data_IF_859761096479
#
_entry.id   IF_859761096479
#
_cell.length_a   1.000
_cell.length_b   1.000
_cell.length_c   1.000
_cell.angle_alpha   90.00
_cell.angle_beta   90.00
_cell.angle_gamma   90.00
#
_symmetry.space_group_name_H-M   'P 1'
#
loop_
_entity.id
_entity.type
_entity.pdbx_description
1 polymer ?
#
# COMPACT_ATOMS: atom_id res chain seq x y z
N UNK A 1 -1.17 -9.03 28.77
CA UNK A 1 0.41 -8.21 29.06
C UNK A 1 0.03 -7.45 27.78
N UNK A 2 -0.84 -7.31 26.92
CA UNK A 2 -0.96 -6.59 25.66
C UNK A 2 -1.87 -4.96 26.17
N UNK A 3 -2.69 -4.32 26.86
CA UNK A 3 -3.43 -4.47 27.15
C UNK A 3 -3.25 -2.64 27.79
N UNK A 4 -2.01 -2.68 28.28
CA UNK A 4 -1.54 -1.71 29.23
C UNK A 4 -0.35 -1.05 27.98
N UNK A 5 -0.05 -2.03 27.14
CA UNK A 5 1.07 -1.35 25.88
C UNK A 5 0.97 0.18 25.45
N UNK A 6 0.22 0.39 25.30
CA UNK A 6 0.37 1.99 25.14
C UNK A 6 0.19 2.95 26.23
N UNK A 7 0.66 2.69 27.40
CA UNK A 7 0.76 3.14 28.43
C UNK A 7 2.36 3.66 28.68
N UNK A 8 3.18 2.20 28.25
CA UNK A 8 4.81 2.38 28.04
C UNK A 8 5.24 2.75 26.81
N UNK A 9 4.14 2.70 25.64
CA UNK A 9 5.12 3.61 24.63
C UNK A 9 5.73 4.84 24.97
N UNK A 10 6.90 4.60 24.14
CA UNK A 10 7.86 6.36 23.94
C UNK A 10 8.54 6.27 22.26
N UNK A 11 8.58 7.37 21.91
CA UNK A 11 8.77 7.92 20.81
C UNK A 11 10.01 7.77 21.00
N UNK A 12 10.58 6.96 19.96
CA UNK A 12 12.38 6.49 19.37
C UNK A 12 12.59 6.98 18.18
N UNK A 13 13.65 7.24 17.93
CA UNK A 13 13.97 7.32 16.59
C UNK A 13 13.00 5.92 15.47
N UNK A 14 13.51 4.70 16.02
CA UNK A 14 12.94 3.45 15.25
C UNK A 14 11.21 3.54 15.71
N UNK A 15 10.72 3.51 16.50
CA UNK A 15 9.11 4.05 16.59
C UNK A 15 8.67 5.07 15.42
N UNK A 16 9.47 5.99 15.75
CA UNK A 16 8.72 7.04 15.21
C UNK A 16 9.00 6.76 13.18
N UNK A 17 10.02 6.06 12.83
CA UNK A 17 9.64 5.49 11.59
C UNK A 17 9.12 4.65 11.04
N UNK A 18 8.59 3.82 11.83
CA UNK A 18 7.91 2.62 11.85
C UNK A 18 6.17 3.09 11.36
N UNK A 19 6.28 3.99 12.68
CA UNK A 19 5.12 4.35 12.41
C UNK A 19 4.58 5.03 11.01
N UNK A 20 5.65 5.74 10.74
CA UNK A 20 5.75 6.65 9.61
C UNK A 20 5.40 6.10 7.99
N UNK A 21 6.43 4.47 8.15
CA UNK A 21 6.19 3.41 7.37
C UNK A 21 5.21 3.44 6.99
N UNK A 22 4.06 2.65 8.35
CA UNK A 22 3.07 1.90 7.73
C UNK A 22 1.75 2.91 7.81
N UNK A 23 1.75 4.15 8.03
CA UNK A 23 0.55 5.34 8.48
C UNK A 23 0.94 5.79 7.10
N UNK A 24 1.94 6.04 6.42
CA UNK A 24 2.16 7.07 5.07
C UNK A 24 2.37 6.76 4.28
N UNK A 25 3.65 5.99 4.43
CA UNK A 25 4.93 5.09 3.09
C UNK A 25 4.13 4.23 2.32
N UNK A 26 3.77 3.43 2.93
CA UNK A 26 3.29 2.23 2.71
C UNK A 26 1.66 2.66 1.54
N UNK A 27 0.69 3.10 2.54
CA UNK A 27 -0.47 3.38 2.10
C UNK A 27 -0.24 4.44 0.93
N UNK A 28 0.68 5.32 0.72
CA UNK A 28 0.73 5.92 -0.11
C UNK A 28 1.95 5.65 -1.77
N UNK A 29 2.66 4.44 -1.44
CA UNK A 29 2.90 3.52 -2.61
C UNK A 29 2.33 2.88 -2.86
N UNK A 30 1.28 2.14 -2.33
CA UNK A 30 0.20 1.25 -2.26
C UNK A 30 -1.34 1.69 -3.47
N UNK A 31 -1.50 3.35 -2.63
CA UNK A 31 -2.55 4.33 -3.30
C UNK A 31 -1.88 4.56 -4.90
N UNK A 32 -1.50 4.95 -4.79
CA UNK A 32 -0.45 5.73 -6.15
C UNK A 32 -0.44 4.48 -7.08
N UNK A 33 0.37 3.61 -6.80
CA UNK A 33 0.43 2.22 -7.22
C UNK A 33 -1.02 1.58 -8.41
N UNK A 34 -1.86 1.69 -7.28
CA UNK A 34 -3.43 0.94 -7.30
C UNK A 34 -4.42 2.34 -8.46
N UNK A 35 -4.03 3.99 -7.99
CA UNK A 35 -4.22 4.71 -9.29
C UNK A 35 -3.63 4.83 -10.26
N UNK A 36 -2.23 4.78 -10.57
CA UNK A 36 -1.68 3.83 -11.60
C UNK A 36 -2.26 3.09 -12.63
N UNK A 37 -2.77 1.78 -11.93
CA UNK A 37 -3.24 0.63 -12.27
C UNK A 37 -4.68 0.32 -12.94
N UNK A 38 -5.53 0.91 -12.19
CA UNK A 38 -6.93 1.54 -11.87
C UNK A 38 -7.13 1.48 -13.63
N UNK A 39 -8.15 0.48 -14.03
CA UNK A 39 -8.64 1.04 -15.40
C UNK A 39 -7.64 0.19 -16.46
N UNK A 40 -6.26 0.45 -15.77
CA UNK A 40 -5.36 -0.14 -16.89
C UNK A 40 -5.42 -1.73 -17.62
N UNK A 41 -6.07 -2.53 -17.22
CA UNK A 41 -5.77 -3.70 -17.81
C UNK A 41 -7.81 -4.68 -17.50
N UNK A 42 -7.75 -4.67 -18.89
CA UNK A 42 -8.90 -5.40 -18.81
C UNK A 42 -8.64 -7.14 -19.34
N UNK A 43 -8.84 -7.78 -18.81
CA UNK A 43 -8.89 -9.35 -18.87
C UNK A 43 -10.09 -10.33 -19.70
N UNK A 44 -10.90 -9.55 -19.62
CA UNK A 44 -12.19 -10.36 -20.17
C UNK A 44 -12.76 -10.51 -21.93
N UNK A 45 -12.26 -11.50 -22.08
CA UNK A 45 -12.41 -12.00 -23.26
C UNK A 45 -11.38 -11.91 -24.15
N UNK A 46 -10.14 -11.50 -23.52
CA UNK A 46 -8.78 -12.09 -23.87
C UNK A 46 -7.72 -13.22 -24.97
N UNK A 47 -7.52 -13.15 -25.57
CA UNK A 47 -6.84 -14.18 -26.03
C UNK A 47 -5.35 -14.40 -26.62
N UNK A 48 -4.65 -15.33 -26.69
CA UNK A 48 -3.17 -15.61 -27.17
C UNK A 48 -2.88 -14.69 -27.72
N UNK A 49 -2.21 -13.61 -27.91
CA UNK A 49 -1.96 -12.43 -28.42
C UNK A 49 -2.14 -11.23 -28.25
N UNK A 50 -3.54 -10.91 -27.82
CA UNK A 50 -4.28 -9.83 -27.10
C UNK A 50 -3.20 -8.85 -26.53
N UNK A 51 -3.67 -8.03 -26.91
CA UNK A 51 -3.17 -6.45 -25.56
C UNK A 51 -3.90 -6.55 -24.60
N UNK A 52 -3.56 -6.44 -23.29
CA UNK A 52 -4.30 -6.60 -22.08
C UNK A 52 -4.34 -5.14 -21.42
N UNK A 53 -3.81 -4.24 -21.97
CA UNK A 53 -3.43 -2.78 -21.55
C UNK A 53 -4.97 -1.65 -21.97
N UNK A 54 -5.31 -1.27 -21.16
CA UNK A 54 -6.12 0.05 -21.58
C UNK A 54 -5.26 1.20 -21.34
N UNK A 55 -5.26 2.09 -22.63
CA UNK A 55 -4.35 3.62 -22.24
C UNK A 55 -5.47 4.55 -21.57
#
# INVERSE_FOLDING_TARGET
MTVNRHKYFRWTKRTAWISFAYVILVPALLGTAGYMTEGKWEMRGKRRGDLVVER
#
